data_IF_450610738983
#
_entry.id   IF_450610738983
#
_cell.length_a   1.000
_cell.length_b   1.000
_cell.length_c   1.000
_cell.angle_alpha   90.00
_cell.angle_beta   90.00
_cell.angle_gamma   90.00
#
_symmetry.space_group_name_H-M   'P 1'
#
loop_
_entity.id
_entity.type
_entity.pdbx_description
1 polymer ?
#
# COMPACT_ATOMS: atom_id res chain seq x y z
N UNK A 1 23.10 -23.65 25.16
CA UNK A 1 21.45 -23.05 25.59
C UNK A 1 21.79 -21.50 25.65
N UNK A 2 21.39 -20.83 24.38
CA UNK A 2 21.70 -19.63 24.45
C UNK A 2 20.00 -18.91 23.40
N UNK A 3 19.26 -18.30 24.45
CA UNK A 3 18.11 -17.47 24.09
C UNK A 3 18.25 -16.78 23.21
N UNK A 4 17.31 -16.95 22.02
CA UNK A 4 16.93 -15.82 21.21
C UNK A 4 16.44 -15.01 21.40
N UNK A 5 16.45 -13.90 21.15
CA UNK A 5 15.87 -12.38 21.47
C UNK A 5 14.12 -12.41 20.81
N UNK A 6 13.41 -13.72 21.37
CA UNK A 6 12.04 -13.39 21.47
C UNK A 6 11.03 -12.11 22.83
N UNK A 7 11.75 -10.76 22.33
CA UNK A 7 11.15 -9.85 23.26
C UNK A 7 10.33 -9.19 22.28
N UNK A 8 8.73 -8.70 23.09
CA UNK A 8 7.56 -8.24 22.15
C UNK A 8 8.57 -7.00 21.70
N UNK A 9 8.55 -6.35 20.19
CA UNK A 9 8.76 -5.36 19.79
C UNK A 9 8.93 -4.03 20.39
N UNK A 10 9.67 -2.71 20.62
CA UNK A 10 9.66 -1.79 21.23
C UNK A 10 8.34 -1.19 20.96
N UNK A 11 7.57 -0.74 21.75
CA UNK A 11 6.22 -0.02 21.34
C UNK A 11 6.81 1.77 21.11
N UNK A 12 8.20 2.05 20.97
CA UNK A 12 8.29 2.99 19.89
C UNK A 12 8.76 3.22 18.75
N UNK A 13 8.75 1.97 18.66
CA UNK A 13 8.83 1.83 17.10
C UNK A 13 8.55 2.77 16.25
N UNK A 14 8.61 3.14 14.75
CA UNK A 14 7.96 3.98 13.49
C UNK A 14 6.72 2.95 12.88
N UNK A 15 6.02 3.60 13.26
CA UNK A 15 4.30 3.08 12.51
C UNK A 15 4.45 3.37 11.14
N UNK A 16 4.36 1.86 10.35
CA UNK A 16 3.78 2.09 9.01
C UNK A 16 1.98 2.01 9.24
N UNK A 17 1.20 2.74 8.32
CA UNK A 17 -0.29 2.44 8.57
C UNK A 17 -0.56 2.09 7.25
N UNK A 18 -1.11 0.78 7.24
CA UNK A 18 -1.76 0.15 6.01
C UNK A 18 -3.36 0.29 6.13
N UNK A 19 -4.13 0.74 4.99
CA UNK A 19 -5.09 1.29 5.26
C UNK A 19 -5.57 0.49 3.60
N UNK A 20 -6.71 -0.48 3.53
CA UNK A 20 -7.35 -1.25 2.52
C UNK A 20 -8.96 -0.49 2.79
N UNK A 21 -9.59 -0.52 1.23
CA UNK A 21 -11.03 0.14 1.27
C UNK A 21 -11.41 -0.93 0.25
N UNK A 22 -12.84 -1.62 0.76
CA UNK A 22 -13.67 -2.60 -0.24
C UNK A 22 -14.03 -1.49 -1.29
N UNK A 23 -13.50 -2.02 -2.52
CA UNK A 23 -14.31 -1.22 -3.49
C UNK A 23 -15.86 -0.97 -3.63
N UNK A 24 -16.22 -1.51 -3.45
CA UNK A 24 -18.28 -1.35 -3.35
C UNK A 24 -18.27 -0.49 -2.18
N UNK A 25 -17.44 -0.01 -1.74
CA UNK A 25 -17.40 1.18 -0.36
C UNK A 25 -17.51 2.63 -0.98
N UNK A 26 -16.57 2.66 -1.77
CA UNK A 26 -16.32 4.01 -2.68
C UNK A 26 -17.47 5.62 -2.53
N UNK A 27 -18.54 4.51 -3.51
CA UNK A 27 -19.60 5.83 -3.55
C UNK A 27 -19.77 6.19 -2.17
N UNK A 28 -20.02 5.26 -1.72
CA UNK A 28 -20.50 5.93 -0.13
C UNK A 28 -19.18 6.96 0.46
N UNK A 29 -18.14 6.37 0.59
CA UNK A 29 -16.53 7.30 1.09
C UNK A 29 -17.26 8.34 0.30
N UNK A 30 -17.57 8.38 -1.32
CA UNK A 30 -17.34 9.14 -1.80
C UNK A 30 -18.83 10.60 -1.29
N UNK A 31 -19.76 9.75 -1.23
CA UNK A 31 -20.94 10.28 -0.29
C UNK A 31 -20.31 11.20 0.28
N UNK A 32 -19.76 10.86 1.58
CA UNK A 32 -19.73 11.60 2.92
C UNK A 32 -18.09 12.75 2.63
N UNK A 33 -17.57 12.53 1.66
CA UNK A 33 -16.67 13.27 1.01
C UNK A 33 -17.68 14.72 0.16
N UNK A 34 -18.63 14.49 0.19
CA UNK A 34 -19.65 16.03 -0.39
C UNK A 34 -19.94 15.44 -1.92
N UNK A 35 -19.03 14.16 -2.52
CA UNK A 35 -20.33 13.91 -3.58
C UNK A 35 -18.55 13.32 -4.10
N UNK A 36 -19.09 12.72 -5.47
CA UNK A 36 -17.90 11.98 -6.80
C UNK A 36 -16.48 12.70 -6.83
N UNK A 37 -16.98 13.79 -6.89
CA UNK A 37 -15.61 14.53 -7.38
C UNK A 37 -15.20 15.99 -6.45
N UNK A 38 -15.92 16.00 -5.27
CA UNK A 38 -15.63 16.95 -4.32
C UNK A 38 -14.22 17.27 -4.16
N UNK A 39 -13.50 16.10 -3.56
CA UNK A 39 -12.46 16.10 -2.79
C UNK A 39 -11.46 15.78 -3.60
N UNK A 40 -11.89 16.05 -5.29
CA UNK A 40 -10.78 15.77 -6.27
C UNK A 40 -10.35 17.07 -6.30
N UNK A 41 -8.78 17.41 -6.32
CA UNK A 41 -8.43 18.44 -7.41
C UNK A 41 -8.44 19.06 -9.17
N UNK A 42 -8.65 19.80 -9.26
CA UNK A 42 -9.07 19.60 -10.67
C UNK A 42 -8.37 19.53 -12.03
N UNK A 43 -6.78 19.14 -11.49
CA UNK A 43 -5.96 18.12 -12.46
C UNK A 43 -6.27 16.46 -12.42
N UNK A 44 -6.74 16.14 -10.89
CA UNK A 44 -7.63 14.84 -10.60
C UNK A 44 -8.84 14.32 -10.95
N UNK A 45 -9.65 15.35 -11.50
CA UNK A 45 -11.09 15.32 -12.13
C UNK A 45 -10.94 15.11 -13.44
N UNK A 46 -9.97 15.96 -13.98
CA UNK A 46 -9.69 15.90 -14.95
C UNK A 46 -9.01 14.18 -15.98
N UNK A 47 -8.42 13.60 -14.75
CA UNK A 47 -7.59 11.87 -14.85
C UNK A 47 -9.12 11.40 -14.48
N UNK A 48 -10.00 11.80 -13.54
CA UNK A 48 -10.90 10.88 -13.35
C UNK A 48 -11.88 10.81 -14.44
N UNK A 49 -12.54 11.55 -15.25
CA UNK A 49 -13.39 12.08 -16.48
C UNK A 49 -12.40 11.02 -17.74
N UNK A 50 -10.94 10.82 -17.94
CA UNK A 50 -10.75 10.05 -18.44
C UNK A 50 -10.44 8.76 -18.62
N UNK A 51 -10.90 8.10 -17.21
CA UNK A 51 -10.90 6.64 -17.12
C UNK A 51 -11.81 5.82 -18.29
N UNK A 52 -11.45 4.70 -18.84
CA UNK A 52 -12.37 4.30 -20.15
C UNK A 52 -13.10 3.25 -19.40
N UNK A 53 -13.42 2.61 -18.19
CA UNK A 53 -14.17 1.61 -17.61
C UNK A 53 -14.67 2.10 -16.06
N UNK A 54 -15.68 2.14 -15.58
CA UNK A 54 -16.74 2.41 -14.66
C UNK A 54 -15.47 1.57 -13.26
N UNK A 55 -14.82 0.33 -13.53
CA UNK A 55 -14.48 -0.24 -12.74
C UNK A 55 -13.32 0.61 -12.36
N UNK A 56 -12.89 1.19 -13.56
CA UNK A 56 -11.08 1.85 -13.62
C UNK A 56 -11.78 3.28 -12.93
N UNK A 57 -12.70 3.74 -12.86
CA UNK A 57 -13.23 5.42 -12.63
C UNK A 57 -12.91 4.73 -10.99
N UNK A 58 -14.15 3.81 -10.86
CA UNK A 58 -14.40 3.54 -9.09
C UNK A 58 -12.47 3.07 -8.35
N UNK A 59 -11.87 2.64 -8.76
CA UNK A 59 -10.86 2.74 -8.90
C UNK A 59 -9.72 3.83 -8.44
N UNK A 60 -9.62 4.87 -9.24
CA UNK A 60 -8.91 5.90 -9.38
C UNK A 60 -9.67 6.45 -7.87
N UNK A 61 -11.19 6.81 -8.25
CA UNK A 61 -11.81 8.02 -7.41
C UNK A 61 -11.54 7.09 -5.68
N UNK A 62 -11.38 5.91 -5.60
CA UNK A 62 -11.63 5.24 -3.89
C UNK A 62 -9.65 5.39 -3.80
N UNK A 63 -8.77 5.27 -4.51
CA UNK A 63 -7.81 5.64 -4.06
C UNK A 63 -7.30 6.99 -3.81
N UNK A 64 -7.92 7.96 -4.37
CA UNK A 64 -7.55 9.58 -3.97
C UNK A 64 -8.34 9.44 -2.90
N UNK A 65 -9.83 8.91 -2.18
CA UNK A 65 -10.36 9.44 -1.28
C UNK A 65 -9.45 8.45 -0.25
N UNK A 66 -8.71 7.34 -0.36
CA UNK A 66 -8.44 6.60 0.57
C UNK A 66 -6.82 7.27 1.01
N UNK A 67 -6.51 7.64 -0.28
CA UNK A 67 -4.89 8.48 0.08
C UNK A 67 -5.20 9.61 1.25
N UNK A 68 -5.90 10.36 1.34
CA UNK A 68 -6.36 11.73 1.74
C UNK A 68 -7.20 11.33 2.90
N UNK A 69 -8.23 10.15 2.96
CA UNK A 69 -8.15 9.46 4.75
C UNK A 69 -7.26 9.07 5.33
N UNK A 70 -6.21 8.45 4.92
CA UNK A 70 -4.84 7.44 5.42
C UNK A 70 -3.62 8.69 6.20
N UNK A 71 -3.77 9.97 5.15
CA UNK A 71 -3.21 10.91 5.18
C UNK A 71 -3.59 11.94 6.68
N UNK A 72 -4.80 12.15 6.73
CA UNK A 72 -5.93 13.27 7.50
C UNK A 72 -6.30 12.29 8.78
N UNK A 73 -6.07 10.84 8.46
CA UNK A 73 -6.15 9.76 10.25
C UNK A 73 -4.45 10.11 10.60
N UNK A 74 -3.61 10.12 10.18
CA UNK A 74 -2.22 9.92 10.45
C UNK A 74 -1.65 11.87 10.69
N UNK A 75 -2.43 12.72 10.55
CA UNK A 75 -2.39 14.33 10.42
C UNK A 75 -2.91 15.56 10.97
N UNK A 76 -4.07 15.24 11.02
CA UNK A 76 -5.31 16.01 11.57
C UNK A 76 -5.92 16.51 10.62
N UNK A 77 -5.13 16.56 9.15
CA UNK A 77 -5.52 17.34 8.02
C UNK A 77 -6.55 17.26 7.77
N UNK A 78 -7.14 18.24 7.55
CA UNK A 78 -8.90 18.01 6.38
C UNK A 78 -8.05 17.74 5.05
N UNK A 79 -8.79 16.56 5.15
CA UNK A 79 -8.75 15.80 3.15
C UNK A 79 -8.69 16.59 1.91
N UNK A 80 -9.64 17.73 2.01
CA UNK A 80 -9.30 18.75 0.93
C UNK A 80 -8.22 19.67 0.96
N UNK A 81 -7.32 19.57 1.82
CA UNK A 81 -6.00 20.69 2.11
C UNK A 81 -4.81 19.05 1.17
N UNK A 82 -5.06 18.33 1.14
CA UNK A 82 -3.85 17.69 0.28
C UNK A 82 -4.15 17.60 -1.23
N UNK A 83 -2.66 17.67 -1.54
CA UNK A 83 -1.98 17.98 -2.96
C UNK A 83 -1.53 16.94 -3.45
N UNK A 84 -1.37 16.13 -4.52
CA UNK A 84 -0.99 15.09 -5.14
C UNK A 84 0.01 15.54 -6.37
N UNK A 85 1.33 15.16 -6.73
CA UNK A 85 1.44 15.61 -7.86
C UNK A 85 2.04 14.32 -8.70
N UNK A 86 2.38 13.87 -9.89
CA UNK A 86 2.35 13.21 -10.79
C UNK A 86 4.13 12.82 -10.49
N UNK A 87 4.07 11.36 -10.12
CA UNK A 87 5.34 10.59 -9.64
C UNK A 87 5.43 9.69 -10.84
N UNK A 88 6.71 9.26 -10.99
CA UNK A 88 7.35 7.99 -11.62
C UNK A 88 6.12 7.43 -12.13
N UNK A 89 6.19 6.87 -13.28
CA UNK A 89 4.80 6.17 -13.91
C UNK A 89 3.48 6.40 -13.52
N UNK A 90 3.21 7.97 -13.48
CA UNK A 90 2.12 8.09 -13.56
C UNK A 90 1.66 8.09 -11.61
N UNK A 91 2.29 7.33 -10.88
CA UNK A 91 1.83 7.24 -9.21
C UNK A 91 1.63 8.61 -9.06
N UNK A 92 0.36 9.15 -7.61
CA UNK A 92 0.39 9.94 -7.01
C UNK A 92 1.33 9.96 -6.03
N UNK A 93 2.18 11.30 -5.28
CA UNK A 93 3.02 11.64 -5.06
C UNK A 93 2.31 12.25 -3.81
N UNK A 94 2.83 12.84 -2.71
CA UNK A 94 2.66 14.14 -1.60
C UNK A 94 3.29 15.26 -2.50
N UNK A 95 3.05 16.26 -2.34
CA UNK A 95 3.82 17.02 -2.80
C UNK A 95 5.02 17.83 -1.37
N UNK A 96 5.60 18.65 -1.73
CA UNK A 96 6.60 18.52 -0.73
C UNK A 96 6.68 19.45 0.56
N UNK A 97 6.50 19.51 1.69
CA UNK A 97 6.07 20.29 2.72
C UNK A 97 5.27 19.21 4.15
N UNK A 98 5.20 18.45 3.77
CA UNK A 98 4.86 17.16 5.00
C UNK A 98 5.54 16.95 5.58
N UNK A 99 6.85 17.32 6.66
CA UNK A 99 7.64 17.06 7.21
C UNK A 99 7.83 14.96 7.50
N UNK A 100 8.12 14.83 5.98
CA UNK A 100 8.97 13.62 5.69
C UNK A 100 7.59 12.49 5.14
N UNK A 101 6.30 13.06 5.67
CA UNK A 101 4.87 12.11 4.90
C UNK A 101 4.78 11.69 3.80
N UNK A 102 5.05 10.35 3.77
CA UNK A 102 4.96 9.24 2.42
C UNK A 102 3.77 8.30 1.99
N UNK A 103 3.18 8.34 1.09
CA UNK A 103 2.30 7.15 0.83
C UNK A 103 2.71 6.31 -0.37
N UNK A 104 2.37 5.10 -0.16
CA UNK A 104 2.20 4.69 -1.80
C UNK A 104 0.32 3.64 -1.65
N UNK A 105 -0.15 3.52 -3.05
CA UNK A 105 -1.28 3.09 -3.29
C UNK A 105 -1.26 2.14 -4.55
N UNK A 106 -1.97 1.13 -4.26
CA UNK A 106 -2.58 0.19 -5.06
C UNK A 106 -3.87 -0.08 -5.38
N UNK A 107 -4.30 -0.86 -6.11
CA UNK A 107 -5.53 -0.98 -6.52
C UNK A 107 -5.63 -2.91 -7.36
N UNK A 108 -6.53 -3.19 -6.82
CA UNK A 108 -7.21 -4.10 -7.96
C UNK A 108 -8.72 -4.85 -8.08
N UNK A 109 -9.58 -5.28 -8.80
CA UNK A 109 -10.68 -5.41 -8.69
C UNK A 109 -11.22 -5.57 -6.95
N UNK A 110 -11.95 -5.06 -6.92
CA UNK A 110 -12.83 -5.45 -5.28
C UNK A 110 -11.77 -4.93 -4.29
N UNK A 111 -11.05 -4.23 -4.14
CA UNK A 111 -9.89 -3.47 -3.30
C UNK A 111 -9.19 -2.88 -3.81
N UNK A 112 -8.99 -1.77 -2.35
CA UNK A 112 -7.84 -0.74 -3.11
C UNK A 112 -7.18 -0.21 -1.28
N UNK A 113 -5.66 -0.70 -1.43
CA UNK A 113 -4.71 -0.68 -0.75
C UNK A 113 -3.98 0.99 -0.49
N UNK A 114 -3.58 1.48 0.31
CA UNK A 114 -2.93 2.82 0.28
C UNK A 114 -1.90 2.33 2.26
N UNK A 115 -0.35 2.67 1.79
CA UNK A 115 0.46 2.25 2.81
C UNK A 115 0.98 3.95 3.36
N UNK A 116 1.02 4.36 4.48
CA UNK A 116 1.18 5.61 5.10
C UNK A 116 2.79 5.44 6.07
N UNK A 117 3.43 6.08 5.22
CA UNK A 117 4.87 6.23 6.65
C UNK A 117 5.60 7.50 6.55
N UNK A 118 6.21 7.90 7.90
CA UNK A 118 7.07 8.69 8.01
C UNK A 118 8.48 8.69 8.03
N UNK A 119 8.79 9.69 7.01
CA UNK A 119 10.89 9.49 6.94
C UNK A 119 11.22 8.49 5.98
N UNK A 120 10.37 7.19 5.95
CA UNK A 120 10.47 5.97 5.23
C UNK A 120 9.80 5.84 3.84
N UNK A 121 10.98 5.50 3.21
CA UNK A 121 9.70 4.67 1.84
C UNK A 121 9.25 3.29 1.88
N UNK A 122 8.22 3.40 0.83
CA UNK A 122 7.12 2.04 1.44
C UNK A 122 6.26 2.07 -0.06
N UNK A 123 6.33 0.84 0.12
CA UNK A 123 5.27 0.42 -1.20
C UNK A 123 4.25 -0.64 -0.91
N UNK A 124 3.25 -0.46 -1.30
CA UNK A 124 1.96 -1.15 -1.19
C UNK A 124 1.65 -2.29 -2.62
N UNK A 125 1.41 -3.30 -2.75
CA UNK A 125 0.77 -4.12 -3.50
C UNK A 125 -0.26 -4.70 -3.17
N UNK A 126 -1.36 -5.00 -4.27
CA UNK A 126 -2.55 -5.92 -3.78
C UNK A 126 -3.26 -6.60 -5.21
N UNK A 127 -3.25 -7.65 -5.23
CA UNK A 127 -3.45 -8.48 -6.35
C UNK A 127 -4.80 -9.60 -6.33
N UNK A 128 -5.43 -10.00 -7.42
CA UNK A 128 -6.84 -10.70 -6.89
C UNK A 128 -6.25 -11.75 -7.66
N UNK A 129 -6.32 -13.35 -6.66
CA UNK A 129 -6.26 -14.24 -6.39
C UNK A 129 -7.21 -15.44 -6.36
N UNK A 130 -7.38 -16.40 -7.19
CA UNK A 130 -5.92 -16.92 -7.79
C UNK A 130 -5.83 -16.33 -9.20
N UNK A 131 -4.19 -15.98 -9.52
CA UNK A 131 -4.51 -15.67 -11.03
C UNK A 131 -4.64 -16.66 -12.36
N UNK A 132 -6.04 -16.37 -13.55
CA UNK A 132 -5.92 -17.01 -14.34
C UNK A 132 -4.80 -17.50 -15.33
N UNK A 133 -5.07 -18.25 -16.00
CA UNK A 133 -3.85 -19.00 -16.64
C UNK A 133 -3.07 -18.00 -18.07
N UNK A 134 -3.76 -17.01 -18.08
CA UNK A 134 -3.28 -16.02 -19.15
C UNK A 134 -2.56 -14.97 -18.53
N UNK A 135 -2.67 -14.63 -17.06
CA UNK A 135 -1.97 -13.69 -16.62
C UNK A 135 -0.65 -14.72 -16.09
N UNK A 136 -1.14 -16.04 -15.85
CA UNK A 136 0.14 -16.67 -15.16
C UNK A 136 0.60 -16.77 -16.29
N UNK A 137 0.83 -17.17 -17.53
CA UNK A 137 1.94 -16.76 -19.10
C UNK A 137 2.37 -15.67 -18.87
N UNK A 138 1.59 -14.79 -18.70
CA UNK A 138 2.57 -13.51 -18.89
C UNK A 138 3.76 -13.24 -17.97
N UNK A 139 3.28 -13.49 -16.58
CA UNK A 139 4.04 -13.23 -15.63
C UNK A 139 5.12 -13.78 -15.56
N UNK A 140 5.02 -14.72 -15.48
CA UNK A 140 6.23 -15.95 -15.65
C UNK A 140 7.15 -15.30 -16.57
N UNK A 141 7.09 -15.07 -17.72
CA UNK A 141 7.90 -14.67 -18.06
C UNK A 141 8.80 -13.09 -18.14
N UNK A 142 8.42 -12.49 -17.38
CA UNK A 142 8.89 -11.15 -16.40
C UNK A 142 9.95 -11.95 -15.57
N UNK A 143 10.10 -13.24 -15.13
CA UNK A 143 10.90 -13.81 -13.72
C UNK A 143 12.20 -14.54 -14.59
N UNK A 144 13.25 -14.18 -13.72
CA UNK A 144 14.83 -14.50 -14.48
C UNK A 144 14.75 -16.37 -13.92
N UNK A 145 15.56 -16.64 -14.97
CA UNK A 145 15.26 -18.37 -14.61
C UNK A 145 15.40 -19.11 -13.45
N UNK A 146 16.45 -18.69 -12.70
CA UNK A 146 16.13 -18.83 -11.43
C UNK A 146 15.37 -18.56 -10.23
N UNK A 147 14.52 -17.50 -10.53
CA UNK A 147 13.31 -17.12 -10.13
C UNK A 147 12.18 -18.44 -10.61
N UNK A 148 12.07 -18.07 -12.05
CA UNK A 148 10.74 -19.07 -12.71
C UNK A 148 11.86 -21.14 -12.29
N UNK A 149 12.72 -21.15 -11.96
CA UNK A 149 13.55 -22.69 -11.67
C UNK A 149 12.21 -22.97 -9.78
N UNK A 150 12.93 -21.75 -9.27
CA UNK A 150 12.47 -21.51 -7.95
C UNK A 150 10.30 -21.81 -7.53
N UNK A 151 9.63 -21.32 -8.75
CA UNK A 151 8.68 -21.01 -8.85
C UNK A 151 7.85 -22.68 -8.90
N UNK A 152 8.74 -23.15 -9.76
CA UNK A 152 8.66 -24.61 -10.35
C UNK A 152 8.39 -25.65 -9.59
N UNK A 153 9.83 -25.36 -8.33
CA UNK A 153 10.31 -26.45 -7.79
C UNK A 153 9.10 -26.36 -6.29
N UNK A 154 8.13 -25.69 -6.52
CA UNK A 154 7.40 -24.92 -5.48
C UNK A 154 5.84 -26.44 -5.34
N UNK A 155 5.70 -26.67 -4.16
CA UNK A 155 4.39 -27.46 -3.92
C UNK A 155 3.30 -26.69 -4.33
N UNK A 156 3.14 -25.65 -4.33
CA UNK A 156 2.43 -24.68 -4.99
C UNK A 156 2.53 -23.90 -5.79
N UNK A 157 2.77 -24.00 -7.27
CA UNK A 157 3.42 -22.88 -8.26
C UNK A 157 2.84 -21.72 -8.82
N UNK A 158 1.10 -21.97 -8.91
CA UNK A 158 0.38 -20.76 -8.60
C UNK A 158 0.74 -19.98 -7.44
N UNK A 159 0.42 -20.43 -6.38
CA UNK A 159 1.00 -19.73 -4.77
C UNK A 159 2.35 -18.97 -5.10
N UNK A 160 3.32 -19.51 -5.50
CA UNK A 160 4.49 -19.20 -5.25
C UNK A 160 5.08 -18.02 -6.66
N UNK A 161 4.08 -17.86 -7.58
CA UNK A 161 3.88 -17.38 -8.70
C UNK A 161 3.36 -15.85 -7.82
N UNK A 162 2.35 -15.89 -7.48
CA UNK A 162 1.73 -14.88 -6.91
C UNK A 162 1.74 -14.06 -6.17
N UNK A 163 2.77 -14.99 -4.71
CA UNK A 163 3.75 -14.63 -4.09
C UNK A 163 4.73 -13.50 -4.50
N UNK A 164 5.52 -14.13 -5.83
CA UNK A 164 6.89 -13.77 -5.57
C UNK A 164 6.39 -12.37 -6.41
N UNK A 165 5.17 -12.20 -7.43
CA UNK A 165 4.40 -11.00 -8.71
C UNK A 165 4.29 -10.21 -7.53
N UNK A 166 3.70 -10.06 -6.21
CA UNK A 166 2.93 -9.16 -5.25
C UNK A 166 4.25 -8.46 -4.49
N UNK A 167 4.99 -9.38 -3.91
CA UNK A 167 6.30 -8.90 -3.16
C UNK A 167 7.05 -8.00 -3.59
N UNK A 168 7.32 -8.24 -4.92
CA UNK A 168 8.08 -7.72 -5.78
C UNK A 168 7.66 -6.39 -6.34
N UNK A 169 5.74 -6.56 -6.74
CA UNK A 169 5.91 -5.08 -6.79
C UNK A 169 5.67 -3.87 -6.02
N UNK A 170 5.68 -4.91 -4.75
CA UNK A 170 5.56 -3.55 -3.24
C UNK A 170 6.85 -3.17 -3.37
N UNK A 171 8.15 -4.06 -3.16
CA UNK A 171 9.17 -3.61 -3.23
C UNK A 171 9.64 -2.67 -4.15
N UNK A 172 9.83 -2.82 -5.42
CA UNK A 172 9.81 -2.17 -6.45
C UNK A 172 8.56 -0.68 -6.69
N UNK A 173 8.01 -0.51 -6.09
CA UNK A 173 7.20 0.72 -5.70
C UNK A 173 7.63 1.27 -4.69
N UNK A 174 8.27 0.32 -3.33
CA UNK A 174 9.15 1.32 -2.34
C UNK A 174 10.07 1.84 -2.90
N UNK A 175 11.10 0.97 -3.64
CA UNK A 175 11.98 1.57 -4.42
C UNK A 175 12.14 2.66 -5.50
N UNK A 176 10.91 3.20 -5.92
CA UNK A 176 10.33 3.90 -7.04
C UNK A 176 11.22 3.79 -8.41
N UNK A 177 11.59 2.88 -8.64
CA UNK A 177 12.04 2.03 -9.85
C UNK A 177 11.40 1.78 -11.13
N UNK A 178 10.29 1.24 -10.76
CA UNK A 178 8.97 0.22 -11.85
C UNK A 178 9.48 -1.03 -12.08
N UNK A 179 8.67 -1.80 -12.68
CA UNK A 179 8.92 -3.24 -12.48
C UNK A 179 9.78 -3.75 -13.68
N UNK A 180 9.29 -3.27 -15.37
CA UNK A 180 10.45 -3.83 -16.16
C UNK A 180 12.08 -3.86 -15.52
N UNK A 181 12.19 -3.02 -14.83
CA UNK A 181 13.71 -2.69 -14.77
C UNK A 181 14.48 -3.27 -13.50
N UNK A 182 13.43 -3.85 -12.63
CA UNK A 182 14.16 -3.93 -11.45
C UNK A 182 13.56 -4.98 -11.09
N UNK A 183 12.93 -6.38 -11.57
CA UNK A 183 12.11 -8.20 -11.31
C UNK A 183 13.91 -8.73 -10.97
N UNK A 184 14.80 -8.69 -11.80
CA UNK A 184 15.94 -9.54 -12.20
C UNK A 184 16.66 -9.55 -10.49
N UNK A 185 16.86 -10.57 -10.21
CA UNK A 185 17.80 -11.39 -8.94
C UNK A 185 16.99 -11.15 -7.54
N UNK A 186 15.64 -10.82 -7.91
CA UNK A 186 15.14 -10.79 -6.37
C UNK A 186 14.74 -12.31 -6.02
N UNK A 187 14.75 -12.18 -4.67
CA UNK A 187 14.84 -13.53 -3.78
C UNK A 187 13.91 -13.15 -2.80
N UNK A 188 12.79 -13.59 -2.32
CA UNK A 188 11.51 -13.33 -1.29
C UNK A 188 11.86 -14.99 -0.35
N UNK A 189 12.27 -14.94 1.11
CA UNK A 189 12.02 -15.71 2.18
C UNK A 189 10.96 -15.29 3.02
N UNK A 190 9.93 -16.15 3.24
CA UNK A 190 8.70 -15.96 4.38
C UNK A 190 9.14 -16.08 5.54
N UNK A 191 9.53 -16.00 6.45
CA UNK A 191 9.11 -16.38 7.93
C UNK A 191 8.32 -17.28 7.93
N UNK A 192 8.59 -19.11 8.51
CA UNK A 192 7.37 -19.74 8.85
C UNK A 192 6.48 -19.31 10.03
N UNK A 193 5.27 -19.13 10.11
CA UNK A 193 4.25 -18.62 10.89
C UNK A 193 3.98 -17.46 10.78
N UNK A 194 4.75 -16.69 10.28
CA UNK A 194 4.42 -15.43 10.11
C UNK A 194 4.23 -14.48 8.90
N UNK A 195 3.54 -13.06 8.83
CA UNK A 195 3.45 -12.69 7.35
C UNK A 195 4.65 -11.96 7.18
N UNK A 196 5.85 -12.13 7.93
CA UNK A 196 6.96 -11.11 7.41
C UNK A 196 8.07 -12.58 6.44
N UNK A 197 8.00 -11.21 5.79
CA UNK A 197 9.28 -11.52 4.77
C UNK A 197 9.91 -10.68 4.30
N UNK A 198 11.83 -11.90 4.16
CA UNK A 198 13.18 -10.85 3.61
C UNK A 198 13.36 -11.10 2.25
N UNK A 199 13.46 -9.87 1.42
CA UNK A 199 14.10 -9.63 0.38
C UNK A 199 15.62 -9.52 0.27
N UNK A 200 16.33 -10.25 -0.49
CA UNK A 200 17.62 -10.53 -1.13
C UNK A 200 17.49 -9.52 -2.77
N UNK A 201 18.15 -8.80 -2.83
CA UNK A 201 18.36 -7.78 -4.35
C UNK A 201 19.52 -7.82 -4.16
N UNK A 202 19.75 -9.20 -5.80
CA UNK A 202 21.31 -9.39 -6.11
C UNK A 202 22.16 -7.73 -6.87
N UNK A 203 21.07 -7.29 -6.92
CA UNK A 203 20.96 -5.80 -8.05
C UNK A 203 21.51 -4.45 -6.84
N UNK A 204 20.73 -4.80 -5.48
CA UNK A 204 21.10 -3.61 -4.47
C UNK A 204 21.41 -4.44 -3.28
N UNK A 205 22.46 -5.36 -2.75
CA UNK A 205 22.29 -6.12 -1.71
C UNK A 205 22.68 -5.50 -0.36
N UNK A 206 23.40 -4.19 -0.34
CA UNK A 206 22.98 -3.69 1.00
C UNK A 206 21.51 -2.52 1.31
N UNK A 207 21.47 -2.12 0.39
CA UNK A 207 19.85 -1.54 0.48
C UNK A 207 18.69 -2.39 0.93
N UNK A 208 18.69 -3.94 0.09
CA UNK A 208 17.39 -4.34 0.52
C UNK A 208 17.61 -4.89 1.92
N UNK A 209 19.05 -4.98 2.70
CA UNK A 209 18.94 -5.68 4.41
C UNK A 209 17.82 -4.15 4.89
N UNK A 210 17.67 -3.14 4.63
CA UNK A 210 16.93 -2.41 5.27
C UNK A 210 15.65 -2.06 4.82
N UNK A 211 15.06 -3.30 4.02
CA UNK A 211 13.34 -3.41 4.09
C UNK A 211 13.05 -4.48 4.62
N UNK A 212 12.03 -4.49 5.43
CA UNK A 212 10.80 -5.55 5.71
C UNK A 212 9.56 -5.39 4.49
N UNK A 213 9.31 -6.17 4.64
CA UNK A 213 8.05 -6.73 3.82
C UNK A 213 6.83 -7.59 5.04
N UNK A 214 5.75 -7.18 4.12
CA UNK A 214 4.67 -8.49 4.70
C UNK A 214 3.86 -8.45 3.98
N UNK A 215 3.53 -9.88 3.94
CA UNK A 215 2.75 -10.68 3.17
C UNK A 215 1.43 -11.40 3.67
N UNK A 216 0.13 -11.12 3.23
CA UNK A 216 -0.92 -11.38 3.77
C UNK A 216 -2.19 -11.67 3.32
N UNK A 217 -3.05 -12.26 3.29
CA UNK A 217 -4.03 -12.20 2.05
C UNK A 217 -5.47 -11.41 3.03
N UNK A 218 -6.14 -10.95 1.83
CA UNK A 218 -6.97 -9.92 2.68
C UNK A 218 -8.24 -10.19 1.96
N UNK A 219 -9.15 -10.59 2.86
CA UNK A 219 -10.87 -11.82 2.56
C UNK A 219 -10.43 -12.72 1.66
N UNK A 220 -10.90 -13.27 1.46
CA UNK A 220 -11.24 -14.54 0.35
C UNK A 220 -10.19 -14.79 -0.84
N UNK A 221 -10.10 -13.38 -1.67
CA UNK A 221 -9.79 -13.27 -3.02
C UNK A 221 -8.76 -12.93 -3.15
N UNK A 222 -7.65 -11.99 -2.32
CA UNK A 222 -6.52 -11.18 -2.80
C UNK A 222 -5.00 -11.32 -1.61
N UNK A 223 -4.08 -11.29 -2.59
CA UNK A 223 -2.92 -11.30 -1.77
C UNK A 223 -2.52 -9.75 -1.50
N UNK A 224 -1.68 -9.07 -0.15
CA UNK A 224 -1.41 -8.15 -0.19
C UNK A 224 -0.54 -7.67 0.33
N UNK A 225 0.75 -7.56 -0.31
CA UNK A 225 2.23 -7.17 0.32
C UNK A 225 2.10 -5.37 0.70
N UNK A 226 3.16 -5.26 1.63
CA UNK A 226 3.37 -4.16 2.17
C UNK A 226 5.15 -3.77 2.33
N UNK A 227 5.93 -3.14 1.69
CA UNK A 227 7.58 -3.33 1.69
C UNK A 227 7.62 -1.58 2.76
N UNK A 228 8.75 -1.90 3.57
CA UNK A 228 8.92 -1.08 4.32
C UNK A 228 10.67 -0.48 4.49
N UNK A 229 11.38 0.88 3.81
CA UNK A 229 12.62 0.73 4.16
C UNK A 229 12.57 1.55 6.00
N UNK A 230 12.48 0.73 6.51
CA UNK A 230 12.85 1.09 8.31
C UNK A 230 13.51 0.03 9.19
N UNK A 231 14.62 -0.20 8.61
CA UNK A 231 15.25 -1.13 9.20
C UNK A 231 14.94 -2.76 10.02
N UNK A 232 13.73 -2.73 10.06
CA UNK A 232 13.00 -3.99 10.80
C UNK A 232 12.44 -3.52 12.04
N UNK A 233 12.45 -2.60 12.43
CA UNK A 233 12.53 -1.58 13.63
C UNK A 233 10.58 -1.14 13.84
N UNK A 234 10.15 -1.00 12.72
CA UNK A 234 8.62 -0.84 12.34
C UNK A 234 7.79 -1.42 12.39
N UNK A 235 6.51 -1.10 12.54
CA UNK A 235 5.17 -2.12 13.23
C UNK A 235 4.20 -1.60 12.29
N UNK A 236 3.80 -2.43 11.65
CA UNK A 236 2.72 -2.64 10.76
C UNK A 236 1.13 -2.13 11.53
N UNK A 237 0.17 -1.10 11.39
CA UNK A 237 -0.67 -1.35 12.10
C UNK A 237 -2.05 -0.86 10.92
N UNK A 238 -3.12 -1.72 11.00
CA UNK A 238 -4.39 -2.49 10.07
C UNK A 238 -5.25 -1.06 9.86
N UNK A 239 -5.87 -0.69 9.07
CA UNK A 239 -7.07 -0.17 9.11
C UNK A 239 -8.04 -0.63 7.96
N UNK A 240 -8.89 -1.47 8.19
CA UNK A 240 -9.36 -2.36 7.19
C UNK A 240 -10.91 -1.79 7.03
N UNK A 241 -11.34 -0.80 5.68
CA UNK A 241 -12.44 -0.33 5.75
C UNK A 241 -13.50 -1.20 4.66
N UNK A 242 -13.86 -1.79 5.24
CA UNK A 242 -14.97 -3.48 4.26
C UNK A 242 -16.59 -3.07 4.05
N UNK A 243 -16.73 -2.31 5.85
CA UNK A 243 -18.56 -2.17 5.47
C UNK A 243 -19.13 -0.63 5.64
N UNK A 244 -20.58 -0.40 5.90
CA UNK A 244 -20.30 0.80 5.88
C UNK A 244 -20.24 1.53 6.67
N UNK A 245 -20.17 1.18 8.46
CA UNK A 245 -20.12 1.06 9.58
C UNK A 245 -18.57 1.42 9.71
N UNK A 246 -17.99 1.03 8.88
CA UNK A 246 -16.07 1.74 8.96
C UNK A 246 -15.61 2.77 8.52
N UNK A 247 -17.07 3.15 7.58
CA UNK A 247 -16.44 4.91 7.63
C UNK A 247 -17.06 5.48 7.89
N UNK A 248 -17.54 5.22 9.35
CA UNK A 248 -17.98 6.22 10.43
C UNK A 248 -17.16 6.11 11.94
N UNK A 249 -16.49 7.51 11.74
CA UNK A 249 -15.85 7.30 13.16
C UNK A 249 -16.72 7.23 14.71
N UNK A 250 -15.89 7.17 15.71
CA UNK A 250 -16.60 6.57 16.98
C UNK A 250 -18.00 7.96 17.56
N UNK A 251 -17.87 9.24 16.97
CA UNK A 251 -18.47 10.47 16.97
C UNK A 251 -19.72 10.51 15.96
N UNK A 252 -20.13 9.16 15.54
CA UNK A 252 -21.22 8.86 14.42
C UNK A 252 -21.15 10.36 13.21
N UNK A 253 -19.56 10.25 12.69
CA UNK A 253 -19.13 11.26 11.70
C UNK A 253 -18.03 10.88 11.00
N UNK A 254 -18.31 10.45 9.84
CA UNK A 254 -17.42 9.90 8.45
C UNK A 254 -16.00 9.30 9.46
N UNK A 255 -15.65 8.25 9.23
CA UNK A 255 -14.07 7.97 9.62
C UNK A 255 -13.59 8.85 8.55
N UNK A 256 -12.79 9.46 9.59
CA UNK A 256 -11.98 11.04 9.29
C UNK A 256 -12.89 12.25 9.44
N UNK A 257 -13.53 12.10 10.53
CA UNK A 257 -13.99 13.03 10.71
C UNK A 257 -12.40 14.63 10.92
N UNK A 258 -12.42 15.36 9.97
CA UNK A 258 -12.25 16.66 10.02
C UNK A 258 -11.88 17.13 11.08
N UNK A 259 -10.72 17.78 11.25
CA UNK A 259 -10.55 18.00 12.66
C UNK A 259 -11.78 19.22 13.30
N UNK A 260 -12.53 18.65 14.19
CA UNK A 260 -12.98 19.55 15.09
C UNK A 260 -12.12 20.50 15.97
N UNK A 261 -12.44 21.61 16.61
CA UNK A 261 -11.40 22.40 16.84
C UNK A 261 -11.02 22.58 18.70
N UNK A 262 -9.95 21.73 18.88
CA UNK A 262 -9.60 22.34 20.19
C UNK A 262 -8.51 20.98 20.86
N UNK A 263 -6.55 21.72 20.29
CA UNK A 263 -5.98 21.93 21.27
C UNK A 263 -4.77 22.48 20.29
N UNK A 264 -4.33 23.40 20.37
CA UNK A 264 -3.17 24.70 20.47
C UNK A 264 -2.15 24.13 19.59
N UNK A 265 -1.57 24.88 17.99
CA UNK A 265 -0.70 25.39 17.46
C UNK A 265 0.84 25.62 18.60
N UNK A 266 1.71 24.93 17.93
CA UNK A 266 2.98 25.63 18.82
C UNK A 266 3.30 26.48 18.52
N UNK A 267 3.21 27.68 18.93
CA UNK A 267 4.13 29.12 18.88
C UNK A 267 5.36 29.04 18.71
N UNK A 268 5.72 29.26 17.18
CA UNK A 268 7.09 29.32 16.92
C UNK A 268 7.70 30.93 17.17
N UNK A 269 9.08 30.83 17.92
CA UNK A 269 9.78 32.02 18.08
C UNK A 269 9.92 33.18 17.04
#
# INVERSE_FOLDING_TARGET
MNQGPDGPAPADGPVTDLWTLSERLVPELAAHAGGETAALAPDERARHARQRSPGARRRFLGGRLLCRLALSARTGLAPETWRFTEGVHGRPELVPGHHGLRFNVSHTDGVIACVVTEGYASGVDVERVPFDDETVRLLTTQFDEAQQAAIADAPDQAAALQEMWVLSEAYLKGLGIGLVQGLGELRFTRRPGSTEVTVADGRRPDTCRRWRLDLTGHGSGHLLAVAVDDGGAGRLRRHDLVEPGDLVGPDGLPAGRWPTAGSRAPSSP
#
